data_IF_988983480679
#
_entry.id   IF_988983480679
#
_cell.length_a   1.000
_cell.length_b   1.000
_cell.length_c   1.000
_cell.angle_alpha   90.00
_cell.angle_beta   90.00
_cell.angle_gamma   90.00
#
_symmetry.space_group_name_H-M   'P 1'
#
loop_
_entity.id
_entity.type
_entity.pdbx_description
1 polymer ?
#
# COMPACT_ATOMS: atom_id res chain seq x y z
N UNK A 1 26.67 13.07 5.29
CA UNK A 1 25.95 12.25 4.00
C UNK A 1 27.08 11.48 3.94
N UNK A 2 27.08 9.88 3.97
CA UNK A 2 28.17 9.23 3.99
C UNK A 2 29.08 9.02 2.86
N UNK A 3 28.08 9.65 1.37
CA UNK A 3 29.25 9.91 0.12
C UNK A 3 30.40 10.76 0.00
N UNK A 4 29.89 11.73 0.82
CA UNK A 4 31.01 13.00 0.77
C UNK A 4 31.74 12.52 1.95
N UNK A 5 31.73 11.48 3.11
CA UNK A 5 32.55 11.29 3.89
C UNK A 5 33.54 10.60 3.09
N UNK A 6 33.45 9.81 2.30
CA UNK A 6 34.41 8.77 1.48
C UNK A 6 34.67 9.33 0.15
N UNK A 7 34.38 10.42 0.10
CA UNK A 7 35.04 11.24 -1.47
C UNK A 7 34.65 10.73 -2.63
N UNK A 8 33.03 10.04 -2.53
CA UNK A 8 32.79 9.59 -3.97
C UNK A 8 32.43 10.25 -5.61
N UNK A 9 32.67 10.16 -6.38
CA UNK A 9 32.09 11.15 -7.37
C UNK A 9 31.20 11.50 -7.69
N UNK A 10 30.14 11.00 -7.13
CA UNK A 10 28.71 11.37 -7.68
C UNK A 10 28.13 12.52 -6.21
N UNK A 11 28.98 12.72 -5.14
CA UNK A 11 28.69 13.69 -4.16
C UNK A 11 26.97 13.19 -3.40
N UNK A 12 26.35 14.60 -3.89
CA UNK A 12 25.00 13.92 -3.04
C UNK A 12 24.01 13.26 -3.84
N UNK A 13 24.01 13.18 -4.88
CA UNK A 13 23.51 12.60 -5.99
C UNK A 13 23.81 11.08 -5.85
N UNK A 14 24.80 10.55 -4.96
CA UNK A 14 24.80 9.15 -4.28
C UNK A 14 23.14 8.61 -4.14
N UNK A 15 22.88 9.13 -3.74
CA UNK A 15 21.57 8.29 -2.97
C UNK A 15 20.30 9.63 -2.70
N UNK A 16 18.87 8.99 -2.97
CA UNK A 16 17.51 10.20 -2.86
C UNK A 16 17.51 10.47 -1.03
N UNK A 17 16.39 10.99 -0.77
CA UNK A 17 16.04 10.74 0.19
C UNK A 17 16.74 11.90 1.02
N UNK A 18 17.96 12.90 0.59
CA UNK A 18 18.70 13.23 1.67
C UNK A 18 18.11 14.42 2.38
N UNK A 19 18.53 15.10 3.06
CA UNK A 19 18.21 16.57 3.18
C UNK A 19 17.71 17.32 2.21
N UNK A 20 18.32 17.83 1.26
CA UNK A 20 17.97 17.90 0.45
C UNK A 20 17.21 17.64 -1.22
N UNK A 21 16.94 16.61 -0.88
CA UNK A 21 16.05 15.64 -1.59
C UNK A 21 14.55 15.72 -1.44
N UNK A 22 13.89 14.97 -2.18
CA UNK A 22 12.38 14.97 -2.28
C UNK A 22 11.80 14.19 -1.07
N UNK A 23 10.99 15.23 -0.49
CA UNK A 23 10.00 14.36 1.04
C UNK A 23 8.90 13.25 0.43
N UNK A 24 9.34 12.50 0.54
CA UNK A 24 8.15 11.30 -0.22
C UNK A 24 7.12 11.33 0.53
N UNK A 25 7.30 11.78 2.25
CA UNK A 25 5.74 11.47 2.99
C UNK A 25 5.33 12.51 2.71
N UNK A 26 5.88 14.05 2.59
CA UNK A 26 5.27 15.77 2.10
C UNK A 26 4.61 15.33 0.94
N UNK A 27 5.44 14.70 -0.03
CA UNK A 27 4.77 14.45 -1.16
C UNK A 27 3.69 13.42 -1.18
N UNK A 28 3.42 12.23 -0.51
CA UNK A 28 2.99 11.34 -0.29
C UNK A 28 3.05 10.60 -1.47
N UNK A 29 3.69 10.43 -2.26
CA UNK A 29 3.97 9.92 -3.64
C UNK A 29 4.19 8.31 -3.57
N UNK A 30 4.23 7.96 -2.72
CA UNK A 30 3.90 6.12 -3.14
C UNK A 30 2.18 6.11 -2.53
N UNK A 31 1.88 6.49 -1.21
CA UNK A 31 0.34 6.61 -1.42
C UNK A 31 -0.20 6.50 -2.49
N UNK A 32 0.44 7.73 -3.71
CA UNK A 32 -0.85 8.66 -4.49
C UNK A 32 -0.24 7.37 -5.28
N UNK A 33 0.96 7.16 -6.00
CA UNK A 33 0.80 6.26 -7.04
C UNK A 33 0.36 4.83 -6.85
N UNK A 34 0.32 4.07 -5.59
CA UNK A 34 -0.54 2.92 -5.13
C UNK A 34 -1.73 3.01 -5.43
N UNK A 35 -2.35 4.58 -5.00
CA UNK A 35 -3.70 4.80 -5.71
C UNK A 35 -4.30 4.55 -6.77
N UNK A 36 -3.58 4.84 -7.31
CA UNK A 36 -3.42 4.73 -9.35
C UNK A 36 -4.12 3.39 -9.39
N UNK A 37 -3.86 2.13 -8.84
CA UNK A 37 -3.87 0.94 -9.32
C UNK A 37 -5.68 0.99 -8.45
N UNK A 38 -5.49 1.34 -7.08
CA UNK A 38 -7.15 0.91 -6.13
C UNK A 38 -7.86 1.91 -7.18
N UNK A 39 -7.38 3.26 -7.90
CA UNK A 39 -8.98 3.61 -9.04
C UNK A 39 -9.04 3.03 -10.09
N UNK A 40 -7.99 2.20 -10.72
CA UNK A 40 -7.78 1.24 -11.80
C UNK A 40 -9.18 0.19 -11.50
N UNK A 41 -8.53 -0.36 -10.46
CA UNK A 41 -9.61 -1.47 -9.50
C UNK A 41 -10.65 -1.75 -9.47
N UNK A 42 -11.38 -0.71 -8.80
CA UNK A 42 -12.62 -0.09 -8.40
C UNK A 42 -13.08 0.81 -9.98
N UNK A 43 -12.33 0.99 -10.85
CA UNK A 43 -13.16 1.93 -12.17
C UNK A 43 -13.71 0.09 -12.98
N UNK A 44 -13.01 -0.53 -13.21
CA UNK A 44 -13.23 -1.79 -13.36
C UNK A 44 -14.64 -2.83 -12.46
N UNK A 45 -14.93 -2.00 -11.85
CA UNK A 45 -16.05 -2.33 -10.95
C UNK A 45 -17.45 -1.56 -10.79
N UNK A 46 -16.76 -0.26 -11.98
CA UNK A 46 -18.20 0.75 -12.44
C UNK A 46 -18.49 1.47 -10.48
N UNK A 47 -17.34 1.36 -9.50
CA UNK A 47 -17.24 2.36 -8.83
C UNK A 47 -16.06 3.48 -8.92
N UNK A 48 -16.38 4.84 -8.80
CA UNK A 48 -15.49 6.26 -8.98
C UNK A 48 -15.10 6.27 -7.17
N UNK A 49 -13.87 6.07 -6.43
CA UNK A 49 -13.67 6.54 -5.56
C UNK A 49 -13.35 7.85 -5.13
N UNK A 50 -13.85 8.90 -5.91
CA UNK A 50 -13.70 10.28 -5.54
C UNK A 50 -14.96 10.80 -5.65
N UNK A 51 -16.16 9.83 -5.80
CA UNK A 51 -17.42 10.46 -5.74
C UNK A 51 -18.50 9.13 -4.97
N UNK A 52 -18.42 7.72 -5.13
CA UNK A 52 -19.05 6.90 -4.26
C UNK A 52 -18.49 6.32 -2.99
N UNK A 53 -19.35 6.75 -1.90
CA UNK A 53 -18.86 5.53 -1.05
C UNK A 53 -18.46 4.55 -1.17
N UNK A 54 -17.52 3.74 -0.47
CA UNK A 54 -16.95 3.00 0.15
C UNK A 54 -16.30 2.21 1.38
N UNK A 55 -16.53 0.93 2.15
CA UNK A 55 -16.28 0.64 2.89
C UNK A 55 -14.33 0.02 2.74
N UNK A 56 -13.86 0.46 4.02
CA UNK A 56 -11.82 0.35 4.30
C UNK A 56 -11.76 -0.11 5.15
N UNK A 57 -10.82 -1.66 5.22
CA UNK A 57 -10.38 -1.88 6.29
C UNK A 57 -8.86 -1.47 6.02
N UNK A 58 -7.92 -0.60 7.33
CA UNK A 58 -6.81 -0.36 7.09
C UNK A 58 -5.82 -0.76 8.05
N UNK A 59 -4.70 -0.99 7.37
CA UNK A 59 -3.28 -1.66 7.83
C UNK A 59 -2.31 -0.81 8.00
N UNK A 60 -2.43 -0.05 9.53
CA UNK A 60 -1.54 1.04 9.71
C UNK A 60 -1.92 2.37 10.54
N UNK A 61 -1.74 3.58 10.58
CA UNK A 61 -1.59 4.63 11.47
C UNK A 61 -1.68 5.95 10.56
N UNK A 62 -2.57 6.50 10.89
CA UNK A 62 -2.65 8.17 10.38
C UNK A 62 -1.12 8.76 10.49
N UNK A 63 -0.16 8.62 10.95
CA UNK A 63 1.33 9.08 11.73
C UNK A 63 2.14 8.44 10.53
N UNK A 64 1.49 7.77 10.16
CA UNK A 64 2.52 6.69 9.07
C UNK A 64 2.57 7.38 7.61
N UNK A 65 3.40 7.26 6.84
CA UNK A 65 3.48 7.71 5.59
C UNK A 65 2.48 7.18 4.43
N UNK A 66 2.51 5.95 4.24
CA UNK A 66 1.43 5.47 3.17
C UNK A 66 0.15 5.34 4.19
N UNK A 67 0.07 4.82 4.77
CA UNK A 67 -1.33 4.60 5.36
C UNK A 67 -2.06 6.17 5.65
N UNK A 68 -1.30 7.25 6.47
CA UNK A 68 -1.95 8.50 6.81
C UNK A 68 -2.35 9.22 4.86
N UNK A 69 -1.34 9.22 4.33
CA UNK A 69 -1.16 9.78 3.07
C UNK A 69 -2.47 8.96 1.92
N UNK A 70 -2.73 7.64 2.12
CA UNK A 70 -3.32 7.21 1.14
C UNK A 70 -4.94 7.12 1.86
N UNK A 71 -5.09 7.60 3.41
CA UNK A 71 -6.86 7.77 3.48
C UNK A 71 -7.02 8.94 3.61
N UNK A 72 -6.07 9.55 3.11
CA UNK A 72 -6.82 11.43 2.55
C UNK A 72 -6.70 11.38 1.21
N UNK A 73 -6.44 10.38 0.37
CA UNK A 73 -6.74 10.40 -0.84
C UNK A 73 -8.41 10.10 -1.53
N UNK A 74 -9.28 10.26 -0.73
CA UNK A 74 -10.59 10.39 -0.78
C UNK A 74 -11.10 10.70 0.51
N UNK A 75 -12.62 11.46 0.75
CA UNK A 75 -13.21 12.12 1.43
C UNK A 75 -14.61 10.86 1.39
N UNK A 76 -14.69 10.32 0.36
CA UNK A 76 -15.45 9.15 0.46
C UNK A 76 -15.22 7.91 1.16
N UNK A 77 -14.28 7.37 2.05
CA UNK A 77 -13.64 6.35 2.79
C UNK A 77 -14.51 5.93 3.79
N UNK A 78 -14.91 4.81 3.89
CA UNK A 78 -15.83 4.66 5.13
C UNK A 78 -14.94 3.48 6.02
N UNK A 79 -13.86 3.90 6.72
CA UNK A 79 -13.10 3.53 7.40
C UNK A 79 -13.59 2.69 8.58
N UNK A 80 -14.25 1.54 8.68
CA UNK A 80 -14.67 0.71 9.01
C UNK A 80 -13.82 0.11 10.30
N UNK A 81 -12.61 -0.30 10.01
CA UNK A 81 -11.31 -0.27 11.12
C UNK A 81 -10.25 -0.80 10.76
N UNK A 82 -9.29 -0.14 11.33
CA UNK A 82 -7.81 -0.21 10.99
C UNK A 82 -6.94 -0.99 12.16
N UNK A 83 -6.02 -1.30 11.76
CA UNK A 83 -5.39 -1.63 13.08
C UNK A 83 -3.55 -1.05 12.91
N UNK A 84 -2.63 -1.46 13.80
CA UNK A 84 -1.46 -0.69 13.90
C UNK A 84 -0.80 -2.12 14.49
N UNK A 85 0.39 -1.07 15.34
CA UNK A 85 1.80 -2.69 15.86
C UNK A 85 1.04 -2.29 17.72
N UNK A 86 0.07 -1.24 18.06
CA UNK A 86 -0.58 -1.17 19.32
C UNK A 86 -2.23 -0.93 19.52
N UNK A 87 -2.89 -0.78 18.43
CA UNK A 87 -4.04 -0.17 18.45
C UNK A 87 -4.90 -1.04 17.07
N UNK A 88 -6.46 -1.43 17.39
CA UNK A 88 -7.60 -1.76 16.82
C UNK A 88 -8.31 -0.67 16.98
N UNK A 89 -8.56 0.04 15.51
CA UNK A 89 -9.38 0.96 15.67
C UNK A 89 -10.57 0.38 14.88
N UNK A 90 -11.97 0.88 15.55
CA UNK A 90 -13.69 0.40 14.82
C UNK A 90 -14.23 1.02 14.93
N UNK A 91 -15.01 1.65 13.19
CA UNK A 91 -15.96 2.31 13.02
C UNK A 91 -17.13 1.69 12.36
N UNK A 92 -17.93 0.93 12.92
CA UNK A 92 -18.93 -0.03 12.56
C UNK A 92 -19.85 0.94 11.40
N UNK A 93 -20.03 2.42 11.63
CA UNK A 93 -21.13 3.16 10.27
C UNK A 93 -20.09 4.16 10.38
N UNK A 94 -18.98 4.62 9.53
CA UNK A 94 -18.57 5.85 10.05
C UNK A 94 -19.37 7.10 9.01
N UNK A 95 -19.49 8.50 9.40
CA UNK A 95 -19.93 9.71 8.53
C UNK A 95 -18.30 9.73 8.08
N UNK A 96 -18.41 9.75 6.46
CA UNK A 96 -17.05 9.99 5.50
C UNK A 96 -16.69 11.38 5.77
N UNK A 97 -17.13 12.35 6.11
CA UNK A 97 -16.91 13.59 6.12
C UNK A 97 -16.21 13.99 7.12
N UNK A 98 -16.87 13.81 8.02
CA UNK A 98 -16.34 14.19 9.61
C UNK A 98 -15.20 12.90 9.62
N UNK A 99 -15.41 11.70 9.91
CA UNK A 99 -14.19 10.62 9.49
C UNK A 99 -13.09 11.03 9.05
N UNK A 100 -13.32 11.80 7.72
CA UNK A 100 -11.90 12.43 6.63
C UNK A 100 -11.11 13.62 7.61
N UNK A 101 -12.13 14.40 8.02
CA UNK A 101 -11.57 16.04 8.71
C UNK A 101 -10.98 15.33 9.92
N UNK A 102 -11.73 14.10 10.67
CA UNK A 102 -10.62 13.74 12.07
C UNK A 102 -9.24 13.15 11.99
N UNK A 103 -9.31 11.71 10.13
CA UNK A 103 -8.42 11.56 10.07
C UNK A 103 -7.22 12.56 9.53
N UNK A 104 -7.71 13.93 8.77
CA UNK A 104 -6.81 14.65 8.42
C UNK A 104 -6.02 15.58 9.56
N UNK A 105 -7.38 15.59 10.39
CA UNK A 105 -6.63 16.77 11.90
C UNK A 105 -5.39 15.57 12.77
N UNK A 106 -5.62 14.03 12.94
CA UNK A 106 -4.91 13.11 13.35
C UNK A 106 -3.50 13.53 12.32
N UNK A 107 -3.75 13.41 11.15
CA UNK A 107 -2.14 13.14 10.22
C UNK A 107 -1.18 14.57 10.44
N UNK A 108 -2.03 15.27 10.91
CA UNK A 108 -1.02 16.59 10.71
C UNK A 108 -1.21 16.82 12.28
N UNK A 109 -0.76 16.18 13.34
CA UNK A 109 -0.48 16.46 14.27
C UNK A 109 1.22 15.94 14.42
N UNK A 110 2.00 16.17 15.12
CA UNK A 110 3.47 16.00 15.14
C UNK A 110 3.41 14.70 15.60
N UNK A 111 3.12 13.88 16.49
CA UNK A 111 2.55 13.03 16.91
C UNK A 111 1.22 12.19 17.14
N UNK A 112 0.91 11.06 16.15
CA UNK A 112 -0.50 10.93 16.56
C UNK A 112 -0.20 9.12 16.90
N UNK A 113 -1.52 8.56 17.40
CA UNK A 113 -2.17 7.15 17.09
C UNK A 113 -3.39 7.56 17.41
N UNK A 114 -4.19 6.08 17.03
CA UNK A 114 -5.36 5.43 17.50
C UNK A 114 -6.08 6.05 18.34
N UNK A 115 -5.28 6.52 19.69
CA UNK A 115 -6.08 6.81 20.85
C UNK A 115 -6.32 8.60 20.69
N UNK A 116 -5.66 9.06 19.64
CA UNK A 116 -5.90 10.40 19.61
C UNK A 116 -7.16 10.88 18.77
N UNK A 117 -7.70 9.87 18.60
CA UNK A 117 -9.18 10.06 17.57
C UNK A 117 -10.23 9.97 18.25
N UNK A 118 -10.84 11.20 17.86
CA UNK A 118 -12.04 11.87 19.11
C UNK A 118 -13.20 10.25 18.88
N UNK A 119 -13.79 9.97 20.12
CA UNK A 119 -14.83 8.92 20.74
C UNK A 119 -15.81 9.26 20.13
N UNK A 120 -16.35 10.85 20.10
CA UNK A 120 -17.57 10.88 19.86
C UNK A 120 -17.96 11.16 18.43
N UNK A 121 -16.77 10.76 17.62
CA UNK A 121 -17.20 10.71 16.25
C UNK A 121 -17.01 9.08 15.70
N UNK A 122 -16.94 8.55 16.70
CA UNK A 122 -16.40 6.89 16.32
C UNK A 122 -18.73 6.33 16.45
N UNK A 123 -19.19 5.67 15.63
CA UNK A 123 -20.26 5.13 15.80
C UNK A 123 -20.68 4.31 16.29
N UNK A 124 -21.85 4.28 16.61
CA UNK A 124 -22.44 2.85 18.02
C UNK A 124 -21.62 1.73 18.13
N UNK A 125 -21.35 1.36 19.18
CA UNK A 125 -20.67 -0.26 19.53
C UNK A 125 -19.16 -0.47 18.77
N UNK A 126 -18.28 0.79 17.94
CA UNK A 126 -17.14 1.14 17.56
C UNK A 126 -16.90 1.37 18.98
N UNK A 127 -14.85 1.76 18.78
CA UNK A 127 -14.17 1.66 19.51
C UNK A 127 -12.70 2.10 19.49
N UNK A 128 -11.19 2.10 20.06
CA UNK A 128 -10.06 1.86 20.07
C UNK A 128 -10.07 0.89 20.76
N UNK A 129 -9.31 0.08 20.71
CA UNK A 129 -9.16 -1.39 21.21
C UNK A 129 -7.31 -1.84 21.40
N UNK A 130 -6.37 -2.12 22.41
CA UNK A 130 -5.29 -2.31 22.62
C UNK A 130 -5.21 -3.75 22.32
N UNK A 131 -4.21 -3.93 21.62
CA UNK A 131 -3.58 -4.78 20.61
C UNK A 131 -2.90 -5.82 22.21
N UNK A 132 -2.60 -5.24 23.29
CA UNK A 132 -2.18 -6.12 24.36
C UNK A 132 -3.38 -6.62 25.46
N UNK A 133 -4.43 -6.42 25.34
CA UNK A 133 -6.26 -6.77 25.96
C UNK A 133 -5.80 -8.35 25.61
N UNK A 134 -6.27 -8.69 26.73
CA UNK A 134 -6.39 -10.63 26.69
C UNK A 134 -7.89 -10.36 25.87
N UNK A 135 -9.02 -9.98 25.78
CA UNK A 135 -9.74 -10.06 25.47
C UNK A 135 -10.80 -8.78 24.55
N UNK A 136 -11.53 -8.55 23.60
CA UNK A 136 -12.69 -7.57 23.02
C UNK A 136 -13.79 -7.78 23.35
N UNK A 137 -14.35 -7.17 23.46
CA UNK A 137 -16.40 -7.53 23.64
C UNK A 137 -16.59 -6.97 22.53
N UNK A 138 -17.44 -8.06 21.87
CA UNK A 138 -17.75 -7.79 19.97
C UNK A 138 -18.87 -7.20 20.56
N UNK A 139 -19.29 -6.01 19.74
CA UNK A 139 -20.88 -5.44 19.70
C UNK A 139 -21.46 -5.68 18.82
N UNK A 140 -23.02 -5.70 18.51
CA UNK A 140 -23.94 -6.43 17.49
C UNK A 140 -23.48 -5.82 15.94
N UNK A 141 -23.26 -4.54 16.37
CA UNK A 141 -22.85 -3.74 15.31
C UNK A 141 -21.16 -4.31 14.51
N UNK A 142 -20.19 -4.52 15.54
CA UNK A 142 -19.13 -5.46 14.80
C UNK A 142 -19.55 -6.27 14.32
N UNK A 143 -20.42 -7.25 14.75
CA UNK A 143 -20.45 -8.37 14.43
C UNK A 143 -21.36 -8.75 13.01
N UNK A 144 -21.53 -7.29 13.15
CA UNK A 144 -22.86 -6.87 11.26
C UNK A 144 -21.74 -6.14 10.56
N UNK A 145 -20.55 -5.53 10.64
CA UNK A 145 -19.87 -4.83 9.62
C UNK A 145 -18.42 -6.49 9.09
N UNK A 146 -18.20 -6.55 10.40
CA UNK A 146 -17.42 -7.91 10.14
C UNK A 146 -17.47 -9.23 9.99
N UNK A 147 -19.39 -9.42 10.33
CA UNK A 147 -19.81 -11.01 9.71
C UNK A 147 -19.15 -11.86 10.43
N UNK A 148 -18.96 -11.21 12.20
CA UNK A 148 -18.65 -12.06 12.80
C UNK A 148 -19.65 -12.51 14.20
N UNK A 149 -19.50 -13.93 14.73
CA UNK A 149 -21.06 -14.28 15.31
C UNK A 149 -20.24 -14.59 17.21
N UNK A 150 -19.41 -14.12 17.28
CA UNK A 150 -18.69 -14.13 18.78
C UNK A 150 -19.28 -12.88 19.37
N UNK A 151 -19.51 -13.21 20.47
CA UNK A 151 -19.49 -12.00 21.28
C UNK A 151 -17.93 -11.13 22.10
N UNK A 152 -16.99 -12.04 21.90
CA UNK A 152 -16.09 -11.91 22.77
C UNK A 152 -14.85 -12.84 21.70
N UNK A 153 -13.48 -11.74 21.85
CA UNK A 153 -12.36 -12.11 20.42
C UNK A 153 -10.96 -12.15 21.30
N UNK A 154 -10.22 -12.92 21.31
CA UNK A 154 -8.65 -11.65 21.12
C UNK A 154 -8.75 -10.66 20.15
N UNK A 155 -8.03 -9.78 20.37
CA UNK A 155 -7.26 -8.80 19.63
C UNK A 155 -7.12 -9.20 17.92
N UNK A 156 -5.72 -10.68 18.09
CA UNK A 156 -5.37 -11.16 16.97
C UNK A 156 -6.98 -11.98 16.26
N UNK A 157 -7.98 -12.34 16.73
CA UNK A 157 -8.98 -12.93 16.18
C UNK A 157 -9.60 -12.25 15.68
N UNK A 158 -10.21 -10.62 16.28
CA UNK A 158 -10.49 -9.45 15.87
C UNK A 158 -9.71 -9.19 14.52
N UNK A 159 -8.43 -8.82 14.85
CA UNK A 159 -7.78 -8.69 13.00
C UNK A 159 -7.96 -9.65 11.99
N UNK A 160 -7.88 -11.28 12.64
CA UNK A 160 -8.34 -12.29 11.28
C UNK A 160 -9.58 -11.81 10.78
N UNK A 161 -10.45 -12.02 11.67
CA UNK A 161 -12.00 -11.11 11.07
C UNK A 161 -12.29 -10.09 10.46
N UNK A 162 -11.73 -8.85 10.83
CA UNK A 162 -11.40 -8.23 9.93
C UNK A 162 -11.07 -8.06 8.67
N UNK A 163 -9.82 -8.60 8.03
CA UNK A 163 -9.07 -9.12 7.27
C UNK A 163 -10.08 -9.97 6.53
N UNK A 164 -10.92 -10.68 7.26
CA UNK A 164 -12.34 -11.72 6.37
C UNK A 164 -12.94 -11.08 5.76
N UNK A 165 -13.48 -9.98 6.64
CA UNK A 165 -14.82 -9.06 6.36
C UNK A 165 -14.94 -9.07 4.97
N UNK A 166 -16.29 -8.56 4.24
CA UNK A 166 -17.19 -8.24 2.91
C UNK A 166 -16.71 -6.63 3.23
N UNK A 167 -15.62 -5.93 2.85
CA UNK A 167 -15.51 -3.82 2.37
C UNK A 167 -14.78 -4.21 1.36
N UNK A 168 -14.77 -3.30 0.57
CA UNK A 168 -14.73 -2.72 -0.57
C UNK A 168 -13.02 -2.17 -1.26
N UNK A 169 -12.24 -2.69 -0.29
CA UNK A 169 -10.84 -1.85 0.08
C UNK A 169 -10.29 -2.61 1.09
N UNK A 170 -9.48 -3.29 1.06
CA UNK A 170 -7.83 -3.35 2.28
C UNK A 170 -6.95 -2.82 1.96
N UNK A 171 -6.67 -1.56 2.59
CA UNK A 171 -5.68 -0.72 2.25
C UNK A 171 -4.11 -1.29 2.81
N UNK A 172 -2.89 -1.75 2.54
CA UNK A 172 -2.19 -1.84 3.08
C UNK A 172 -1.31 -0.83 3.43
N UNK A 173 -0.96 -0.29 4.71
CA UNK A 173 0.16 1.18 4.26
C UNK A 173 1.02 0.79 5.44
N UNK A 174 1.24 -0.49 6.08
CA UNK A 174 1.63 -0.71 7.26
C UNK A 174 3.12 -2.21 6.75
N UNK A 175 3.96 -2.77 7.57
CA UNK A 175 4.84 -3.69 7.55
C UNK A 175 4.03 -4.64 8.13
N UNK A 176 4.85 -5.73 7.05
CA UNK A 176 4.20 -7.18 7.65
C UNK A 176 3.14 -7.80 6.85
N UNK A 177 3.66 -9.12 7.05
CA UNK A 177 2.65 -10.17 5.96
C UNK A 177 1.33 -10.49 6.45
N UNK A 178 -0.17 -10.22 6.01
CA UNK A 178 -0.83 -10.61 6.71
C UNK A 178 -1.87 -11.89 5.79
N UNK A 179 -1.28 -12.13 3.99
CA UNK A 179 -1.91 -13.16 3.58
C UNK A 179 -0.60 -13.75 3.02
N UNK A 180 -0.88 -15.11 3.09
CA UNK A 180 -0.43 -15.87 2.50
C UNK A 180 -1.45 -16.94 1.73
N UNK A 181 -0.60 -18.21 1.11
CA UNK A 181 -1.30 -19.33 0.31
C UNK A 181 -1.47 -20.13 1.17
N UNK A 182 -2.57 -21.46 0.98
CA UNK A 182 -3.21 -22.11 1.62
C UNK A 182 -1.63 -23.08 1.97
N UNK A 183 -0.95 -23.31 0.71
CA UNK A 183 -0.05 -24.81 0.95
C UNK A 183 1.51 -23.97 1.69
N UNK A 184 1.42 -22.44 2.22
CA UNK A 184 2.93 -22.06 2.60
C UNK A 184 2.33 -22.12 4.37
N UNK A 185 3.23 -21.84 4.71
CA UNK A 185 3.64 -22.23 6.48
C UNK A 185 3.90 -20.93 6.66
N UNK A 186 3.34 -20.95 7.89
CA UNK A 186 3.60 -19.45 8.67
C UNK A 186 5.58 -19.54 8.93
N UNK A 187 6.20 -20.41 8.63
CA UNK A 187 7.55 -20.71 8.54
C UNK A 187 8.00 -20.28 7.35
N UNK A 188 7.83 -20.41 6.29
CA UNK A 188 8.08 -20.21 5.43
C UNK A 188 8.10 -18.55 4.95
N UNK A 189 7.00 -18.14 4.96
CA UNK A 189 6.32 -16.65 4.75
C UNK A 189 7.76 -15.46 6.06
N UNK A 190 8.37 -16.53 7.08
CA UNK A 190 9.30 -15.51 7.80
C UNK A 190 8.96 -14.21 8.62
N UNK A 191 7.79 -14.08 8.81
CA UNK A 191 7.35 -13.28 9.51
C UNK A 191 6.67 -13.51 11.13
N UNK A 192 7.06 -13.41 11.98
CA UNK A 192 6.60 -14.57 13.67
C UNK A 192 5.40 -13.03 13.68
N UNK A 193 5.63 -11.77 13.47
CA UNK A 193 4.75 -11.35 14.44
C UNK A 193 3.88 -11.07 14.39
N UNK A 194 3.13 -11.65 13.04
CA UNK A 194 2.08 -11.97 12.38
C UNK A 194 1.46 -12.88 11.78
N UNK A 195 2.59 -14.56 12.22
CA UNK A 195 1.46 -15.77 12.62
C UNK A 195 0.34 -15.85 12.74
N UNK A 196 -0.03 -15.59 13.98
CA UNK A 196 -1.20 -15.80 15.05
C UNK A 196 -2.43 -14.99 14.25
N UNK A 197 -2.54 -13.84 13.76
CA UNK A 197 -3.19 -12.63 12.73
C UNK A 197 -3.57 -13.33 11.29
N UNK A 198 -2.25 -13.98 10.69
CA UNK A 198 -2.33 -14.57 9.12
C UNK A 198 -3.33 -14.95 8.54
N UNK A 199 -3.78 -14.71 7.41
CA UNK A 199 -4.78 -15.75 6.97
C UNK A 199 -4.45 -16.15 5.46
N UNK A 200 -5.41 -16.83 4.97
CA UNK A 200 -4.89 -17.20 3.68
C UNK A 200 -5.60 -16.47 2.36
N UNK A 201 -4.91 -16.42 1.53
CA UNK A 201 -5.34 -15.75 0.33
C UNK A 201 -7.14 -16.23 -0.09
N UNK A 202 -7.34 -17.04 0.21
CA UNK A 202 -8.76 -17.66 -0.54
C UNK A 202 -9.25 -17.42 0.86
N UNK A 203 -9.64 -16.67 1.65
CA UNK A 203 -10.36 -16.39 3.11
C UNK A 203 -10.53 -14.91 2.76
N UNK A 204 -9.75 -14.18 1.89
CA UNK A 204 -10.27 -12.81 1.53
C UNK A 204 -11.45 -12.31 1.14
N UNK A 205 -12.27 -11.51 1.40
CA UNK A 205 -13.93 -10.99 0.83
C UNK A 205 -13.67 -9.62 0.33
N UNK A 206 -12.71 -8.95 0.61
CA UNK A 206 -12.74 -7.97 -0.07
C UNK A 206 -12.53 -7.91 -1.48
N UNK A 207 -13.44 -6.66 -1.72
CA UNK A 207 -13.17 -6.70 -3.53
C UNK A 207 -11.72 -5.77 -4.16
N UNK A 208 -11.11 -5.43 -3.37
CA UNK A 208 -9.84 -4.55 -3.72
C UNK A 208 -8.99 -4.92 -2.91
N UNK A 209 -7.33 -5.31 -3.21
CA UNK A 209 -6.52 -4.93 -2.08
C UNK A 209 -5.83 -3.92 -2.76
N UNK A 210 -5.02 -2.73 -1.72
CA UNK A 210 -4.23 -1.81 -2.13
C UNK A 210 -2.77 -2.56 -1.46
N UNK A 211 -1.53 -2.46 -2.13
CA UNK A 211 -0.27 -2.60 -1.15
C UNK A 211 0.31 -1.55 -0.99
N UNK A 212 0.29 -0.21 -0.74
CA UNK A 212 0.58 0.86 0.00
C UNK A 212 2.68 0.58 0.34
N UNK A 213 2.28 -0.29 1.42
CA UNK A 213 2.95 -0.77 1.98
C UNK A 213 3.88 -2.30 1.09
N UNK A 214 5.43 -2.75 2.13
CA UNK A 214 6.10 -4.06 1.05
C UNK A 214 5.31 -4.76 1.98
N UNK A 215 5.44 -6.01 1.07
CA UNK A 215 5.18 -7.65 1.59
C UNK A 215 3.95 -8.58 2.19
N UNK A 216 2.86 -7.12 2.20
CA UNK A 216 1.55 -7.02 3.08
C UNK A 216 0.79 -8.63 2.60
N UNK A 217 1.09 -8.90 1.60
CA UNK A 217 0.72 -10.72 0.43
C UNK A 217 1.64 -11.04 0.33
N UNK A 218 2.24 -12.61 0.67
CA UNK A 218 2.89 -13.49 -0.62
C UNK A 218 2.38 -13.98 -1.90
N UNK A 219 3.45 -13.86 -2.75
CA UNK A 219 2.67 -14.32 -4.14
C UNK A 219 1.87 -15.19 -4.40
N UNK A 220 2.03 -16.11 -3.65
CA UNK A 220 0.47 -17.30 -3.78
C UNK A 220 -0.55 -17.03 -2.95
N UNK A 221 -0.57 -15.74 -1.94
CA UNK A 221 -1.28 -15.58 -1.26
C UNK A 221 -2.36 -14.62 -2.26
N UNK A 222 -1.44 -13.58 -2.92
CA UNK A 222 -2.27 -12.75 -4.03
C UNK A 222 -2.88 -13.96 -5.19
N UNK A 223 -2.13 -14.69 -5.46
CA UNK A 223 -2.84 -15.93 -6.56
C UNK A 223 -4.08 -16.64 -6.10
N UNK A 224 -4.30 -16.85 -4.66
CA UNK A 224 -5.22 -17.31 -4.43
C UNK A 224 -6.77 -16.41 -4.35
N UNK A 225 -6.04 -14.96 -3.19
CA UNK A 225 -6.65 -13.67 -3.88
C UNK A 225 -7.93 -13.54 -5.03
N UNK A 226 -6.88 -13.32 -6.01
CA UNK A 226 -7.27 -12.98 -7.75
C UNK A 226 -7.83 -14.43 -7.83
N UNK A 227 -7.95 -15.49 -7.93
CA UNK A 227 -8.80 -16.69 -8.23
C UNK A 227 -9.90 -16.87 -7.72
N UNK A 228 -10.12 -15.97 -6.68
CA UNK A 228 -11.37 -15.69 -6.29
C UNK A 228 -12.00 -14.75 -6.28
N UNK A 229 -11.56 -13.81 -7.38
CA UNK A 229 -11.91 -12.43 -8.26
C UNK A 229 -11.56 -10.94 -7.16
N UNK A 230 -10.73 -11.31 -6.05
CA UNK A 230 -9.92 -10.36 -5.55
C UNK A 230 -9.36 -9.30 -6.28
N UNK A 231 -9.15 -8.09 -6.62
CA UNK A 231 -8.17 -7.28 -7.56
C UNK A 231 -7.20 -6.90 -6.68
N UNK A 232 -6.05 -7.36 -7.49
CA UNK A 232 -4.86 -6.93 -6.53
C UNK A 232 -4.00 -7.20 -7.29
N UNK A 233 -2.86 -6.06 -7.16
CA UNK A 233 -1.23 -6.35 -7.76
C UNK A 233 -0.39 -6.43 -6.61
N UNK A 234 0.97 -6.93 -7.16
CA UNK A 234 1.61 -7.06 -6.49
C UNK A 234 2.15 -5.79 -5.89
N UNK A 235 2.64 -5.62 -4.68
CA UNK A 235 3.14 -4.27 -3.76
C UNK A 235 4.55 -3.46 -5.34
N UNK A 236 5.14 -4.40 -5.55
CA UNK A 236 6.15 -3.59 -6.53
C UNK A 236 5.30 -2.55 -7.39
N UNK A 237 4.28 -2.62 -8.05
CA UNK A 237 3.57 -2.06 -9.14
C UNK A 237 2.85 -1.00 -8.10
N UNK A 238 2.07 -1.09 -7.02
CA UNK A 238 1.35 -0.49 -6.44
C UNK A 238 2.60 0.55 -5.32
N UNK A 239 3.54 0.64 -4.91
CA UNK A 239 3.89 1.31 -4.24
C UNK A 239 5.13 1.71 -4.81
N UNK A 240 5.42 1.58 -6.20
CA UNK A 240 6.69 1.86 -7.16
C UNK A 240 6.68 3.40 -7.13
N UNK A 241 5.80 4.47 -6.55
CA UNK A 241 5.88 5.65 -6.92
C UNK A 241 6.83 6.25 -6.07
N UNK A 242 7.20 5.93 -4.65
CA UNK A 242 8.29 5.84 -4.02
C UNK A 242 10.03 5.84 -4.31
N UNK A 243 9.95 4.56 -5.33
CA UNK A 243 11.39 4.41 -6.13
C UNK A 243 11.33 4.94 -7.26
N UNK A 244 10.05 5.16 -8.18
CA UNK A 244 10.56 5.59 -9.22
C UNK A 244 11.18 8.09 -9.09
N UNK A 245 10.21 8.35 -7.88
CA UNK A 245 10.58 9.47 -7.61
C UNK A 245 11.84 9.26 -7.10
N UNK A 246 12.65 8.27 -6.37
CA UNK A 246 13.76 8.28 -6.10
C UNK A 246 14.86 8.61 -7.18
N UNK A 247 14.54 7.54 -8.27
CA UNK A 247 15.09 7.66 -9.35
C UNK A 247 15.56 8.93 -10.18
N UNK A 248 13.77 9.97 -10.27
CA UNK A 248 13.93 10.74 -10.96
C UNK A 248 15.13 11.99 -10.17
N UNK A 249 15.22 11.84 -8.64
CA UNK A 249 15.81 12.51 -7.88
C UNK A 249 17.42 12.41 -8.13
N UNK A 250 17.63 11.41 -8.37
CA UNK A 250 19.32 10.72 -8.33
C UNK A 250 19.46 11.17 -10.05
N UNK A 251 18.76 11.19 -10.83
CA UNK A 251 18.84 11.61 -12.70
C UNK A 251 18.87 12.94 -12.55
N UNK A 252 18.04 13.86 -11.88
CA UNK A 252 18.30 15.43 -12.02
C UNK A 252 19.29 15.80 -11.28
N UNK A 253 19.98 15.55 -9.95
CA UNK A 253 21.16 15.85 -8.91
C UNK A 253 22.48 15.18 -9.91
N UNK A 254 22.65 13.99 -10.94
CA UNK A 254 23.45 14.00 -11.68
C UNK A 254 23.68 15.02 -12.51
N UNK A 255 22.66 15.64 -12.99
CA UNK A 255 23.14 16.35 -14.74
C UNK A 255 23.16 17.94 -13.58
N UNK A 256 22.39 17.94 -12.70
CA UNK A 256 22.93 19.46 -12.24
C UNK A 256 24.10 19.87 -11.51
N UNK A 257 24.37 18.58 -10.81
CA UNK A 257 26.07 18.53 -10.13
C UNK A 257 27.11 18.83 -11.07
N UNK A 258 26.81 18.62 -12.75
CA UNK A 258 27.94 19.34 -13.33
C UNK A 258 28.02 20.57 -13.52
N UNK A 259 26.88 21.16 -13.56
CA UNK A 259 26.71 22.64 -13.73
C UNK A 259 27.19 23.18 -12.06
N UNK A 260 26.94 23.01 -11.53
CA UNK A 260 27.78 23.29 -9.59
C UNK A 260 29.24 23.53 -10.14
N UNK A 261 29.37 21.86 -10.63
CA UNK A 261 31.05 21.55 -10.54
C UNK A 261 31.42 22.57 -11.88
N UNK A 262 31.21 23.29 -12.50
CA UNK A 262 31.65 24.12 -13.74
C UNK A 262 31.30 25.47 -13.00
N UNK A 263 30.77 25.72 -11.80
CA UNK A 263 30.61 27.15 -11.38
C UNK A 263 29.81 28.00 -11.94
N UNK A 264 28.28 27.40 -12.75
CA UNK A 264 27.60 28.13 -13.77
C UNK A 264 26.22 28.24 -12.30
N UNK A 265 26.53 27.67 -11.56
CA UNK A 265 25.30 27.43 -10.49
C UNK A 265 26.25 27.40 -8.70
N UNK A 266 25.26 28.15 -8.13
CA UNK A 266 25.52 27.41 -6.62
C UNK A 266 24.82 26.24 -6.15
N UNK A 267 25.37 25.32 -5.15
CA UNK A 267 24.59 24.51 -4.25
C UNK A 267 23.50 25.02 -3.85
N UNK A 268 23.46 26.43 -3.44
CA UNK A 268 22.02 27.05 -2.98
C UNK A 268 20.98 27.29 -4.03
N UNK A 269 21.23 27.36 -5.02
CA UNK A 269 20.27 27.45 -6.66
C UNK A 269 19.96 26.20 -7.39
N UNK A 270 20.86 25.09 -6.98
CA UNK A 270 20.93 24.03 -7.37
C UNK A 270 19.93 23.26 -6.67
N UNK A 271 19.72 23.53 -4.90
CA UNK A 271 18.73 23.03 -4.06
C UNK A 271 17.23 23.78 -4.10
N UNK A 272 17.33 25.00 -4.12
CA UNK A 272 15.91 25.86 -5.02
C UNK A 272 15.24 25.21 -6.21
N UNK A 273 16.43 24.51 -7.28
CA UNK A 273 15.99 24.18 -8.48
C UNK A 273 14.75 22.91 -8.12
N UNK A 274 15.57 21.86 -7.50
CA UNK A 274 14.92 20.51 -7.26
C UNK A 274 13.67 20.94 -6.38
N UNK A 275 13.41 21.49 -5.37
CA UNK A 275 12.61 22.27 -4.64
C UNK A 275 11.40 22.70 -5.29
N UNK A 276 11.62 23.67 -6.59
CA UNK A 276 10.95 24.07 -7.47
C UNK A 276 10.28 22.75 -8.32
N UNK A 277 10.53 21.92 -8.52
CA UNK A 277 10.67 20.38 -9.68
C UNK A 277 9.75 19.88 -8.80
N UNK A 278 9.37 19.68 -7.77
CA UNK A 278 8.83 18.72 -6.68
C UNK A 278 7.45 18.26 -7.46
N UNK A 279 6.73 19.33 -7.74
CA UNK A 279 4.82 18.58 -8.46
C UNK A 279 5.39 18.54 -9.95
N UNK A 280 6.37 18.58 -10.68
CA UNK A 280 6.59 18.19 -11.90
C UNK A 280 7.07 17.03 -11.94
N UNK A 281 8.34 16.36 -10.96
CA UNK A 281 8.95 15.17 -10.66
C UNK A 281 7.54 14.30 -10.11
N UNK A 282 6.48 14.67 -9.31
CA UNK A 282 4.90 14.13 -8.77
C UNK A 282 4.30 13.54 -10.24
N UNK A 283 3.82 14.27 -10.81
CA UNK A 283 3.13 14.46 -11.71
C UNK A 283 3.70 13.36 -13.18
N UNK A 284 4.73 13.28 -13.03
CA UNK A 284 5.53 12.25 -14.02
C UNK A 284 5.70 10.70 -13.58
N UNK A 285 5.66 10.97 -11.87
CA UNK A 285 5.64 9.42 -11.31
C UNK A 285 4.49 8.83 -11.25
N UNK A 286 3.10 10.19 -11.11
CA UNK A 286 1.91 9.50 -10.88
C UNK A 286 1.50 8.92 -12.60
N UNK A 287 2.42 9.53 -13.62
CA UNK A 287 1.58 8.89 -14.70
C UNK A 287 2.15 7.68 -14.96
N UNK A 288 3.40 7.32 -14.87
CA UNK A 288 4.00 6.37 -14.83
C UNK A 288 3.09 4.91 -13.76
N UNK A 289 2.75 5.43 -12.73
CA UNK A 289 1.92 4.31 -11.97
C UNK A 289 1.08 4.07 -12.31
N UNK A 290 -0.03 5.21 -13.18
CA UNK A 290 -1.14 5.35 -13.88
C UNK A 290 -0.91 4.23 -15.23
N UNK A 291 0.11 4.47 -16.09
CA UNK A 291 0.06 3.54 -17.32
C UNK A 291 0.42 2.38 -17.21
N UNK A 292 1.30 2.12 -15.86
CA UNK A 292 2.01 0.56 -15.66
C UNK A 292 0.49 0.07 -15.52
N UNK A 293 -0.33 0.18 -14.36
CA UNK A 293 -1.69 -0.56 -14.09
C UNK A 293 -2.79 -0.31 -15.26
N UNK A 294 -2.17 0.31 -16.07
CA UNK A 294 -3.01 0.58 -17.54
C UNK A 294 -2.58 -0.80 -18.02
N UNK A 295 -1.15 -0.92 -18.33
CA UNK A 295 -0.84 -2.16 -19.44
C UNK A 295 -1.02 -3.14 -18.40
N UNK A 296 -1.12 -3.48 -17.48
CA UNK A 296 -1.58 -4.47 -16.65
C UNK A 296 -3.02 -4.90 -17.13
N UNK A 297 -3.83 -4.10 -17.08
CA UNK A 297 -5.60 -4.37 -17.38
C UNK A 297 -5.51 -4.62 -18.48
N UNK A 298 -4.72 -4.02 -19.97
CA UNK A 298 -4.76 -4.69 -20.95
C UNK A 298 -4.15 -5.56 -21.45
N UNK A 299 -2.88 -6.35 -20.14
CA UNK A 299 -2.26 -7.80 -20.67
C UNK A 299 -3.25 -8.82 -20.13
N UNK A 300 -4.31 -8.77 -19.34
CA UNK A 300 -5.15 -9.60 -18.55
C UNK A 300 -6.29 -9.90 -19.60
N UNK A 301 -6.57 -8.82 -20.12
CA UNK A 301 -7.75 -8.54 -21.11
C UNK A 301 -7.08 -9.98 -22.39
N UNK A 302 -5.89 -9.18 -22.83
CA UNK A 302 -4.98 -9.92 -24.02
C UNK A 302 -4.62 -11.41 -23.60
N UNK A 303 -4.16 -11.86 -22.55
CA UNK A 303 -4.12 -13.06 -21.98
C UNK A 303 -5.34 -13.96 -21.93
N UNK A 304 -6.37 -13.55 -22.40
CA UNK A 304 -7.75 -14.18 -21.88
C UNK A 304 -7.94 -14.77 -23.49
N UNK A 305 -7.32 -14.12 -24.36
CA UNK A 305 -7.52 -14.22 -25.86
C UNK A 305 -6.50 -14.83 -26.17
N UNK A 306 -5.53 -14.62 -25.67
CA UNK A 306 -4.66 -15.53 -26.33
C UNK A 306 -3.00 -15.37 -25.55
N UNK A 307 -2.82 -17.05 -24.55
CA UNK A 307 -2.49 -17.26 -23.62
C UNK A 307 -0.81 -18.03 -24.22
N UNK A 308 -0.56 -18.58 -25.59
CA UNK A 308 0.09 -18.74 -26.51
C UNK A 308 1.25 -17.56 -26.22
N UNK A 309 1.16 -16.26 -26.88
CA UNK A 309 2.59 -15.47 -26.80
C UNK A 309 3.49 -15.56 -25.37
N UNK A 310 2.38 -14.99 -24.19
CA UNK A 310 2.71 -15.32 -22.71
C UNK A 310 3.53 -16.72 -22.45
N UNK A 311 2.54 -17.79 -22.83
CA UNK A 311 3.91 -18.92 -22.70
C UNK A 311 5.39 -19.00 -23.64
N UNK A 312 5.37 -18.45 -24.55
CA UNK A 312 6.72 -18.09 -25.56
C UNK A 312 7.26 -17.53 -25.01
N UNK A 313 7.12 -16.28 -24.40
CA UNK A 313 7.65 -15.48 -23.54
C UNK A 313 8.39 -15.66 -22.48
N UNK A 314 7.61 -16.79 -21.59
CA UNK A 314 7.72 -16.79 -19.97
C UNK A 314 8.92 -18.35 -20.52
N UNK A 315 9.17 -18.96 -21.70
CA UNK A 315 10.04 -19.76 -21.88
C UNK A 315 11.15 -19.11 -22.62
N UNK A 316 11.30 -17.94 -23.34
CA UNK A 316 12.01 -17.34 -23.34
C UNK A 316 13.09 -16.30 -22.28
N UNK A 317 12.13 -16.27 -21.44
CA UNK A 317 12.82 -15.90 -20.04
C UNK A 317 13.67 -16.50 -19.34
N UNK A 318 12.80 -17.59 -19.14
CA UNK A 318 13.36 -18.89 -18.72
C UNK A 318 15.15 -19.80 -19.74
N UNK A 319 14.83 -19.51 -20.61
CA UNK A 319 16.11 -19.93 -21.47
C UNK A 319 17.27 -18.82 -21.46
N UNK A 320 16.95 -17.67 -21.24
CA UNK A 320 17.91 -16.87 -21.42
C UNK A 320 18.22 -16.58 -19.90
N UNK A 321 17.72 -17.30 -18.86
CA UNK A 321 18.35 -17.40 -17.40
C UNK A 321 17.88 -16.02 -16.56
N UNK A 322 16.73 -15.20 -17.40
CA UNK A 322 16.39 -14.21 -16.60
C UNK A 322 15.63 -14.26 -15.24
N UNK A 323 14.51 -15.45 -15.45
CA UNK A 323 13.82 -16.01 -14.93
C UNK A 323 13.81 -17.39 -14.29
N UNK A 324 13.55 -17.94 -12.84
CA UNK A 324 13.35 -19.72 -12.68
C UNK A 324 11.99 -19.61 -12.71
N UNK A 325 11.00 -20.76 -13.17
CA UNK A 325 9.41 -20.51 -13.06
C UNK A 325 9.19 -21.23 -11.58
N UNK A 326 9.80 -21.94 -11.28
CA UNK A 326 9.91 -22.45 -9.69
C UNK A 326 10.00 -21.23 -8.36
N UNK A 327 11.10 -20.58 -8.96
CA UNK A 327 11.03 -19.72 -7.52
C UNK A 327 9.46 -18.42 -8.31
N UNK A 328 9.52 -17.98 -9.72
CA UNK A 328 8.21 -17.05 -10.09
C UNK A 328 6.94 -17.75 -10.04
N UNK A 329 6.69 -18.63 -9.34
CA UNK A 329 5.52 -19.45 -8.86
C UNK A 329 4.43 -19.49 -10.55
N UNK A 330 5.67 -19.72 -11.84
CA UNK A 330 4.97 -19.71 -13.32
C UNK A 330 4.48 -21.28 -13.46
N UNK A 331 3.48 -20.91 -14.40
CA UNK A 331 3.06 -22.67 -14.74
C UNK A 331 4.60 -23.66 -15.09
N UNK A 332 4.14 -24.90 -15.27
CA UNK A 332 5.01 -25.59 -15.79
C UNK A 332 4.61 -25.53 -17.41
N UNK A 333 5.70 -26.06 -18.20
CA UNK A 333 5.83 -26.04 -19.84
C UNK A 333 4.55 -27.05 -20.02
N UNK A 334 3.93 -27.74 -19.52
CA UNK A 334 3.47 -29.03 -19.65
C UNK A 334 1.65 -29.00 -18.66
N UNK A 335 0.76 -28.38 -19.19
CA UNK A 335 -0.80 -28.75 -18.39
C UNK A 335 -1.09 -29.79 -19.54
#
# INVERSE_FOLDING_TARGET
MKSLEYDHWLGDAFASGGANGYDHKKMGITARGAWESVKRHFKNLDVDTQRDLFSVVGIGDMAGDVFGNGMLLSDKIQLVGAFNHLHIFVDPNPDAEASFAERQRLFELPRSSWEDYSQELISAGGGIFSRSAKSIVITPEMQHVFGIQETRLSPNELIRAMLKSKVDLIWNGGIGTYVKGSDETDTDVGDKANDTLRINGNDLNCRVVGEGGNLGLTQRGRMEAAAKGVRVYTDFIDNAGGVNCSDHEVNIKILIDEVVKRGDMTEKQRNQLLAEMTDEVADLVILDNYRQSQALDLSAILSDQAMGPYRRFISELEAAGQIDRELEFCPPMRC
#
